data_IF_472239100941
#
_entry.id   IF_472239100941
#
_cell.length_a   1.000
_cell.length_b   1.000
_cell.length_c   1.000
_cell.angle_alpha   90.00
_cell.angle_beta   90.00
_cell.angle_gamma   90.00
#
_symmetry.space_group_name_H-M   'P 1'
#
loop_
_entity.id
_entity.type
_entity.pdbx_description
1 polymer ?
#
# COMPACT_ATOMS: atom_id res chain seq x y z
N UNK A 1 -14.79 -1.84 -10.93
CA UNK A 1 -13.26 -2.84 -12.14
C UNK A 1 -12.05 -2.18 -12.06
N UNK A 2 -12.11 -0.73 -12.02
CA UNK A 2 -10.50 -0.22 -12.00
C UNK A 2 -9.49 -0.88 -10.64
N UNK A 3 -10.20 -1.13 -9.13
CA UNK A 3 -9.50 -1.46 -8.61
C UNK A 3 -8.47 -2.88 -9.04
N UNK A 4 -9.28 -3.83 -9.26
CA UNK A 4 -8.85 -4.61 -9.43
C UNK A 4 -7.88 -5.00 -10.50
N UNK A 5 -7.96 -3.93 -11.11
CA UNK A 5 -6.46 -3.79 -12.66
C UNK A 5 -5.46 -3.23 -11.55
N UNK A 6 -5.36 -2.02 -11.00
CA UNK A 6 -4.68 -1.78 -9.89
C UNK A 6 -3.62 -2.58 -9.60
N UNK A 7 -4.03 -3.53 -8.39
CA UNK A 7 -3.93 -4.49 -7.91
C UNK A 7 -2.85 -5.85 -9.12
N UNK A 8 -3.42 -5.84 -9.77
CA UNK A 8 -2.56 -6.95 -11.20
C UNK A 8 -1.63 -6.38 -11.66
N UNK A 9 -1.85 -5.41 -11.87
CA UNK A 9 -0.35 -3.97 -12.49
C UNK A 9 0.50 -4.00 -11.44
N UNK A 10 0.26 -3.88 -10.09
CA UNK A 10 1.22 -3.38 -8.78
C UNK A 10 1.92 -5.20 -8.56
N UNK A 11 1.48 -5.71 -8.56
CA UNK A 11 2.09 -7.19 -7.83
C UNK A 11 3.35 -7.82 -8.22
N UNK A 12 3.56 -7.46 -9.33
CA UNK A 12 4.94 -8.04 -9.94
C UNK A 12 6.15 -7.33 -9.58
N UNK A 13 5.59 -5.66 -8.61
CA UNK A 13 6.88 -4.53 -7.81
C UNK A 13 6.34 -5.06 -6.53
N UNK A 14 5.65 -5.17 -5.77
CA UNK A 14 5.56 -6.12 -4.55
C UNK A 14 6.29 -7.44 -4.32
N UNK A 15 5.97 -7.88 -5.20
CA UNK A 15 7.17 -9.28 -5.42
C UNK A 15 8.52 -9.05 -5.42
N UNK A 16 8.74 -8.26 -6.36
CA UNK A 16 9.94 -7.69 -6.57
C UNK A 16 10.74 -6.80 -5.18
N UNK A 17 10.19 -6.62 -4.63
CA UNK A 17 10.22 -5.57 -3.62
C UNK A 17 10.66 -6.10 -2.27
N UNK A 18 9.72 -7.50 -2.30
CA UNK A 18 9.85 -8.73 -1.11
C UNK A 18 11.34 -9.48 -1.28
N UNK A 19 11.26 -9.88 -2.88
CA UNK A 19 12.87 -10.18 -3.02
C UNK A 19 13.82 -9.82 -2.78
N UNK A 20 13.90 -8.32 -2.85
CA UNK A 20 14.78 -7.19 -2.78
C UNK A 20 15.38 -7.22 -1.68
N UNK A 21 14.35 -7.17 -0.20
CA UNK A 21 13.98 -7.03 1.05
C UNK A 21 14.72 -8.00 1.61
N UNK A 22 14.40 -9.44 1.16
CA UNK A 22 15.12 -10.70 1.57
C UNK A 22 16.67 -10.63 1.29
N UNK A 23 16.91 -10.04 0.29
CA UNK A 23 18.56 -10.21 -0.25
C UNK A 23 19.09 -9.27 0.34
N UNK A 24 18.76 -8.25 0.76
CA UNK A 24 19.08 -7.02 2.03
C UNK A 24 19.69 -6.37 0.76
N UNK A 25 18.99 -5.86 -0.44
CA UNK A 25 18.79 -5.04 -1.63
C UNK A 25 17.74 -3.95 -0.91
N UNK A 26 18.36 -3.06 0.05
CA UNK A 26 17.39 -1.80 0.26
C UNK A 26 17.14 -0.49 -0.82
N UNK A 27 17.80 -0.24 -1.58
CA UNK A 27 17.53 0.76 -2.41
C UNK A 27 16.44 -0.25 -3.70
N UNK A 28 17.07 -1.22 -4.39
CA UNK A 28 15.86 -1.71 -4.81
C UNK A 28 14.47 -2.50 -4.62
N UNK A 29 14.13 -2.42 -3.49
CA UNK A 29 13.23 -3.06 -2.37
C UNK A 29 12.46 -1.63 -2.97
N UNK A 30 13.35 -0.40 -2.21
CA UNK A 30 12.52 0.93 -2.46
C UNK A 30 11.68 1.41 -3.49
N UNK A 31 13.01 1.17 -4.45
CA UNK A 31 12.54 1.79 -6.17
C UNK A 31 10.98 0.72 -6.64
N UNK A 32 11.02 -0.41 -6.24
CA UNK A 32 10.07 -1.65 -6.56
C UNK A 32 8.65 -1.59 -5.45
N UNK A 33 8.77 -0.85 -4.66
CA UNK A 33 7.44 -0.28 -3.62
C UNK A 33 7.05 1.14 -4.19
N UNK A 34 7.85 2.10 -4.62
CA UNK A 34 7.36 2.95 -5.48
C UNK A 34 7.00 2.75 -6.16
N UNK A 35 7.16 1.95 -7.72
CA UNK A 35 6.79 1.63 -8.68
C UNK A 35 5.23 1.18 -8.43
N UNK A 36 5.63 -0.26 -7.28
CA UNK A 36 4.25 -0.74 -6.88
C UNK A 36 3.09 0.54 -6.68
N UNK A 37 3.56 1.65 -6.08
CA UNK A 37 2.23 2.84 -5.39
C UNK A 37 2.17 3.87 -6.51
N UNK A 38 3.18 3.91 -7.36
CA UNK A 38 2.56 4.65 -8.84
C UNK A 38 1.87 3.69 -9.43
N UNK A 39 1.59 2.62 -9.73
CA UNK A 39 0.53 1.48 -10.31
C UNK A 39 -0.37 1.39 -9.54
N UNK A 40 -0.69 1.83 -8.74
CA UNK A 40 -1.87 1.89 -7.70
C UNK A 40 -1.88 1.13 -6.17
N UNK A 41 -0.51 0.47 -6.10
CA UNK A 41 -0.90 0.04 -4.43
C UNK A 41 -1.10 0.83 -3.88
N UNK A 42 -2.38 0.61 -2.96
CA UNK A 42 -2.66 1.42 -2.05
C UNK A 42 -2.86 0.63 -0.92
N UNK A 43 -2.79 1.65 0.09
CA UNK A 43 -2.46 0.89 1.68
C UNK A 43 -1.48 0.61 2.58
N UNK A 44 -0.67 1.36 3.36
CA UNK A 44 0.47 1.19 3.97
C UNK A 44 0.62 -0.10 4.97
N UNK A 45 -0.41 -0.18 5.38
CA UNK A 45 -1.18 -1.01 5.98
C UNK A 45 0.37 -2.47 6.05
N UNK A 46 0.00 -2.84 4.66
CA UNK A 46 0.14 -4.18 4.07
C UNK A 46 1.70 -4.19 4.67
N UNK A 47 2.32 -3.15 4.11
CA UNK A 47 3.74 -2.87 4.40
C UNK A 47 4.56 -3.07 5.88
N UNK A 48 3.49 -2.21 6.75
CA UNK A 48 3.83 -2.11 7.97
C UNK A 48 3.54 -3.59 9.07
N UNK A 49 2.53 -3.88 8.32
CA UNK A 49 2.84 -5.78 9.29
C UNK A 49 3.99 -6.66 8.79
N UNK A 50 4.18 -6.41 7.56
CA UNK A 50 4.81 -7.27 7.47
C UNK A 50 6.73 -7.33 7.80
N UNK A 51 7.23 -8.22 8.52
CA UNK A 51 8.18 -7.92 9.36
C UNK A 51 9.73 -8.21 8.03
N UNK A 52 9.51 -8.32 6.67
CA UNK A 52 11.01 -7.85 6.19
C UNK A 52 10.79 -6.56 6.06
N UNK A 53 10.20 -5.86 5.86
CA UNK A 53 10.17 -4.21 5.54
C UNK A 53 10.63 -3.48 6.86
N UNK A 54 10.73 -4.38 8.46
CA UNK A 54 10.74 -3.74 9.57
C UNK A 54 11.99 -2.98 9.65
N UNK A 55 13.17 -3.54 9.03
CA UNK A 55 15.10 -2.95 9.22
C UNK A 55 14.49 -1.57 8.50
N UNK A 56 14.07 -1.57 7.65
CA UNK A 56 13.88 0.04 6.60
C UNK A 56 12.87 0.58 6.98
N UNK A 57 12.17 0.38 7.99
CA UNK A 57 11.38 1.81 8.30
C UNK A 57 11.80 2.71 8.85
N UNK A 58 13.17 2.82 9.35
CA UNK A 58 13.87 4.30 9.99
C UNK A 58 14.66 4.51 8.53
N UNK A 59 14.78 4.21 7.34
CA UNK A 59 15.04 4.69 6.08
C UNK A 59 14.57 5.89 5.98
N UNK A 60 14.85 7.23 5.21
CA UNK A 60 14.42 8.23 4.42
C UNK A 60 13.35 8.27 3.78
N UNK A 61 13.82 7.04 2.58
CA UNK A 61 12.93 7.00 1.48
C UNK A 61 11.51 6.19 1.90
N UNK A 62 12.17 5.30 2.87
CA UNK A 62 10.78 4.53 3.25
C UNK A 62 9.80 5.13 4.05
N UNK A 63 10.35 5.76 5.09
CA UNK A 63 9.12 7.19 6.12
C UNK A 63 8.64 8.08 4.92
N UNK A 64 9.32 8.37 4.31
CA UNK A 64 8.52 9.55 2.43
C UNK A 64 7.52 8.53 2.38
N UNK A 65 7.99 7.14 1.66
CA UNK A 65 6.74 6.50 0.92
C UNK A 65 5.78 6.21 1.80
N UNK A 66 5.89 6.09 2.96
CA UNK A 66 4.80 5.33 4.00
C UNK A 66 4.15 6.43 4.02
N UNK A 67 4.68 7.96 4.61
CA UNK A 67 4.08 9.12 4.79
C UNK A 67 3.25 9.38 3.39
N UNK A 68 3.53 9.29 2.29
CA UNK A 68 2.76 9.54 1.19
C UNK A 68 1.65 8.81 1.10
N UNK A 69 1.44 7.19 1.08
CA UNK A 69 0.70 6.52 1.45
C UNK A 69 -0.26 6.49 2.15
N UNK A 70 -0.07 7.27 3.32
CA UNK A 70 -0.75 7.43 4.76
C UNK A 70 -2.07 8.89 4.25
N UNK A 71 -1.41 10.00 3.52
CA UNK A 71 -2.03 11.12 3.19
C UNK A 71 -3.07 10.48 1.81
N UNK A 72 -2.49 9.74 0.63
CA UNK A 72 -3.46 9.28 0.21
C UNK A 72 -4.47 8.48 0.47
N UNK A 73 -4.41 7.43 1.50
CA UNK A 73 -5.45 7.16 2.18
C UNK A 73 -6.51 7.75 2.78
N UNK A 74 -5.74 8.63 3.42
CA UNK A 74 -6.90 9.57 3.96
C UNK A 74 -7.61 10.39 3.11
N UNK A 75 -7.35 10.89 1.88
CA UNK A 75 -7.21 11.66 0.72
C UNK A 75 -8.92 10.62 0.01
N UNK A 76 -8.57 9.73 0.27
CA UNK A 76 -9.42 9.10 -0.61
C UNK A 76 -10.70 8.38 0.21
N UNK A 77 -10.24 8.45 1.60
CA UNK A 77 -11.56 8.30 2.33
C UNK A 77 -12.34 9.46 2.63
N UNK A 78 -12.08 10.13 2.52
CA UNK A 78 -12.22 11.96 2.38
C UNK A 78 -13.23 12.04 1.25
N UNK A 79 -12.98 11.90 0.25
CA UNK A 79 -13.53 11.64 -1.36
C UNK A 79 -14.74 11.18 -0.85
N UNK A 80 -14.29 8.99 -0.93
CA UNK A 80 -15.76 8.32 -0.38
C UNK A 80 -16.61 9.10 0.28
N UNK A 81 -16.55 9.52 1.27
CA UNK A 81 -17.41 10.01 2.46
C UNK A 81 -18.51 11.58 1.79
N UNK A 82 -17.50 12.18 0.88
CA UNK A 82 -18.09 13.26 0.20
C UNK A 82 -18.77 12.93 -0.86
N UNK A 83 -18.61 11.86 -1.78
CA UNK A 83 -19.30 11.07 -2.95
C UNK A 83 -20.72 10.62 -2.66
N UNK A 84 -20.87 10.56 -1.18
CA UNK A 84 -22.69 9.58 -1.05
C UNK A 84 -22.30 8.11 -1.58
N UNK A 85 -21.38 7.60 -1.71
CA UNK A 85 -21.66 6.16 -2.13
C UNK A 85 -22.27 5.27 -0.73
N UNK A 86 -23.05 4.94 -0.33
CA UNK A 86 -23.67 4.12 0.58
C UNK A 86 -22.62 2.76 1.26
N UNK A 87 -22.05 3.14 2.34
CA UNK A 87 -20.82 1.91 3.00
C UNK A 87 -22.06 0.90 2.84
N UNK A 88 -21.93 -0.40 2.20
CA UNK A 88 -23.01 -1.60 2.36
C UNK A 88 -22.99 -1.50 4.18
N UNK A 89 -24.08 -1.74 4.68
CA UNK A 89 -24.18 -1.87 6.06
C UNK A 89 -23.21 -3.42 6.51
N UNK A 90 -22.32 -3.45 7.61
CA UNK A 90 -22.16 -4.57 7.82
C UNK A 90 -23.36 -5.62 8.50
N UNK A 91 -23.64 -6.95 7.56
CA UNK A 91 -24.41 -7.06 8.34
C UNK A 91 -24.26 -7.88 9.53
N UNK A 92 -25.51 -6.88 10.04
CA UNK A 92 -25.42 -7.13 11.57
C UNK A 92 -26.30 -8.48 11.69
N UNK A 93 -25.78 -9.30 11.18
CA UNK A 93 -25.98 -10.97 11.96
C UNK A 93 -25.84 -11.07 13.15
N UNK A 94 -26.97 -10.86 13.76
CA UNK A 94 -27.03 -11.05 15.37
C UNK A 94 -28.06 -12.15 15.27
N UNK A 95 -28.07 -12.94 16.16
CA UNK A 95 -28.73 -13.82 16.17
C UNK A 95 -30.47 -14.00 16.88
#
# INVERSE_FOLDING_TARGET
>A
LLWRQSEIVSTPYRNDAWVSAIRGDGDRMLASLEKAVSLGLRGHRSILRNPIYQPYFEEPGMRALIQKMKIEEVAMRTRLVRSGEPRLPEDISTP
#
